data_IF_470566306076
#
_entry.id   IF_470566306076
#
_cell.length_a   1.000
_cell.length_b   1.000
_cell.length_c   1.000
_cell.angle_alpha   90.00
_cell.angle_beta   90.00
_cell.angle_gamma   90.00
#
_symmetry.space_group_name_H-M   'P 1'
#
loop_
_entity.id
_entity.type
_entity.pdbx_description
1 polymer ?
#
# COMPACT_ATOMS: atom_id res chain seq x y z
N UNK A 1 5.53 1.87 -41.43
CA UNK A 1 6.21 0.38 -40.48
C UNK A 1 5.16 0.58 -39.03
N UNK A 2 4.29 0.11 -39.14
CA UNK A 2 3.43 0.09 -37.35
C UNK A 2 4.65 -0.73 -36.25
N UNK A 3 5.18 -0.12 -35.63
CA UNK A 3 6.01 -0.14 -34.19
C UNK A 3 4.72 -0.97 -33.15
N UNK A 4 5.28 -2.26 -33.17
CA UNK A 4 5.15 -3.10 -32.54
C UNK A 4 4.81 -2.63 -30.75
N UNK A 5 3.39 -2.31 -30.01
CA UNK A 5 3.06 -1.65 -29.52
C UNK A 5 3.44 -2.39 -27.60
N UNK A 6 3.80 -4.29 -28.06
CA UNK A 6 4.37 -4.89 -26.94
C UNK A 6 5.87 -4.88 -26.94
N UNK A 7 6.23 -3.94 -25.63
CA UNK A 7 8.10 -4.29 -25.77
C UNK A 7 8.06 -5.40 -24.49
N UNK A 8 8.32 -6.43 -24.53
CA UNK A 8 8.55 -7.84 -23.78
C UNK A 8 9.56 -7.38 -22.83
N UNK A 9 9.34 -6.59 -21.94
CA UNK A 9 10.46 -5.41 -21.01
C UNK A 9 9.69 -5.83 -19.60
N UNK A 10 10.18 -6.30 -18.37
CA UNK A 10 9.65 -6.87 -17.33
C UNK A 10 9.71 -5.07 -16.79
N UNK A 11 8.41 -4.98 -16.23
CA UNK A 11 7.82 -3.67 -15.45
C UNK A 11 7.84 -2.16 -16.63
N UNK A 12 7.13 -3.01 -17.74
CA UNK A 12 6.55 -1.67 -18.82
C UNK A 12 5.16 -2.11 -18.56
N UNK A 13 4.01 -1.17 -18.53
CA UNK A 13 2.71 -1.18 -18.38
C UNK A 13 2.46 -1.09 -19.84
N UNK A 14 2.01 -2.15 -20.29
CA UNK A 14 1.20 -2.39 -21.67
C UNK A 14 0.73 -1.47 -21.84
N UNK A 15 0.55 -0.58 -23.41
CA UNK A 15 -0.14 0.93 -23.82
C UNK A 15 -1.74 0.89 -23.34
N UNK A 16 -2.48 -0.71 -23.42
CA UNK A 16 -3.66 -0.55 -23.20
C UNK A 16 -4.08 -2.18 -22.33
N UNK A 17 -4.46 -2.00 -20.94
CA UNK A 17 -5.04 -3.00 -20.00
C UNK A 17 -6.55 -3.33 -20.53
N UNK A 18 -6.70 -4.58 -21.36
CA UNK A 18 -7.76 -5.06 -22.22
C UNK A 18 -8.42 -6.12 -21.44
N UNK A 19 -9.56 -6.12 -21.15
CA UNK A 19 -10.70 -7.07 -20.48
C UNK A 19 -10.45 -6.97 -18.80
N UNK A 20 -9.78 -5.60 -18.03
CA UNK A 20 -9.98 -5.15 -16.76
C UNK A 20 -10.91 -3.53 -16.74
N UNK A 21 -11.45 -3.18 -17.38
CA UNK A 21 -12.58 -2.30 -17.36
C UNK A 21 -13.16 -2.07 -16.09
N UNK A 22 -14.02 -2.88 -16.25
CA UNK A 22 -14.64 -3.18 -15.20
C UNK A 22 -14.09 -2.85 -13.78
N UNK A 23 -12.45 -3.95 -13.73
CA UNK A 23 -12.21 -3.87 -12.42
C UNK A 23 -11.91 -2.34 -11.93
N UNK A 24 -11.30 -1.74 -12.68
CA UNK A 24 -10.57 -0.19 -12.99
C UNK A 24 -12.08 0.52 -12.51
N UNK A 25 -12.95 0.65 -13.51
CA UNK A 25 -13.93 1.36 -13.06
C UNK A 25 -15.10 1.19 -11.46
N UNK A 26 -14.90 -0.20 -10.92
CA UNK A 26 -15.07 -0.01 -9.40
C UNK A 26 -14.14 0.16 -8.55
N UNK A 27 -12.60 0.14 -8.73
CA UNK A 27 -12.03 0.80 -7.95
C UNK A 27 -11.89 2.56 -8.08
N UNK A 28 -12.16 3.27 -8.87
CA UNK A 28 -12.19 4.21 -9.33
C UNK A 28 -13.88 4.95 -9.04
N UNK A 29 -14.46 4.01 -8.52
CA UNK A 29 -15.66 4.47 -7.87
C UNK A 29 -15.12 4.60 -5.74
N UNK A 30 -14.76 3.38 -5.95
CA UNK A 30 -13.65 3.22 -4.73
C UNK A 30 -12.91 4.63 -4.02
N UNK A 31 -12.23 5.35 -5.03
CA UNK A 31 -11.71 6.67 -5.06
C UNK A 31 -12.36 7.58 -4.85
N UNK A 32 -13.74 7.76 -5.52
CA UNK A 32 -14.46 9.14 -5.58
C UNK A 32 -15.60 9.07 -4.48
N UNK A 33 -16.26 7.91 -4.24
CA UNK A 33 -17.54 7.48 -3.04
C UNK A 33 -17.22 7.23 -1.33
N UNK A 34 -16.26 7.39 -1.15
CA UNK A 34 -15.64 7.75 0.21
C UNK A 34 -15.57 6.44 0.98
N UNK A 35 -15.29 6.50 2.33
CA UNK A 35 -15.53 5.37 3.26
C UNK A 35 -16.81 4.35 3.13
N UNK A 36 -16.66 3.34 2.85
CA UNK A 36 -17.42 1.80 2.64
C UNK A 36 -18.35 1.83 1.27
N UNK A 37 -17.47 2.76 0.17
CA UNK A 37 -17.78 2.51 -1.14
C UNK A 37 -16.99 0.90 -1.69
N UNK A 38 -17.73 0.37 -2.62
CA UNK A 38 -17.34 -1.05 -3.38
C UNK A 38 -15.43 -0.42 -3.81
N UNK A 39 -14.85 -1.31 -4.23
CA UNK A 39 -13.40 -0.72 -4.50
C UNK A 39 -12.32 -0.37 -3.57
N UNK A 40 -12.58 -0.28 -1.91
CA UNK A 40 -12.15 0.63 -1.47
C UNK A 40 -10.74 -0.77 -0.92
N UNK A 41 -11.20 -1.91 -1.02
CA UNK A 41 -10.29 -3.12 -1.05
C UNK A 41 -10.64 -3.94 -1.37
N UNK A 42 -9.52 -4.78 -2.31
CA UNK A 42 -9.48 -5.11 -3.57
C UNK A 42 -8.41 -6.34 -3.58
N UNK A 43 -8.80 -7.44 -3.84
CA UNK A 43 -8.03 -9.11 -3.33
C UNK A 43 -8.02 -9.04 -5.49
N UNK A 44 -6.96 -9.10 -5.88
CA UNK A 44 -6.95 -9.58 -7.08
C UNK A 44 -5.69 -10.52 -6.95
N UNK A 45 -6.93 -11.98 -7.66
CA UNK A 45 -6.24 -13.05 -7.63
C UNK A 45 -6.31 -13.80 -9.13
N UNK A 46 -5.53 -14.84 -9.42
CA UNK A 46 -5.32 -15.37 -10.55
C UNK A 46 -3.79 -15.95 -10.73
N UNK A 47 -3.61 -16.60 -11.88
CA UNK A 47 -2.39 -17.71 -12.23
C UNK A 47 -1.52 -16.59 -12.50
N UNK A 48 -0.37 -17.05 -12.17
CA UNK A 48 1.25 -15.97 -12.93
C UNK A 48 1.12 -15.75 -14.04
N UNK A 49 1.49 -14.81 -14.43
CA UNK A 49 1.47 -13.85 -15.40
C UNK A 49 -0.04 -13.53 -16.79
N UNK A 50 -0.89 -13.57 -15.55
CA UNK A 50 -2.33 -12.88 -15.59
C UNK A 50 -2.13 -10.98 -15.50
N UNK A 51 -1.11 -10.57 -15.60
CA UNK A 51 -1.02 -8.93 -15.09
C UNK A 51 -1.19 -8.52 -13.74
N UNK A 52 -1.28 -9.27 -12.62
CA UNK A 52 -1.86 -8.67 -11.57
C UNK A 52 -1.17 -7.84 -11.12
N UNK A 53 0.50 -7.67 -11.31
CA UNK A 53 0.88 -6.07 -10.87
C UNK A 53 0.92 -5.00 -11.93
N UNK A 54 0.66 -5.28 -13.11
CA UNK A 54 0.12 -4.14 -14.00
C UNK A 54 -1.08 -3.70 -13.64
N UNK A 55 -1.59 -4.75 -13.40
CA UNK A 55 -3.26 -4.12 -13.01
C UNK A 55 -3.08 -3.44 -11.63
N UNK A 56 -2.13 -3.67 -10.68
CA UNK A 56 -1.74 -2.72 -9.28
C UNK A 56 -0.70 -1.88 -9.94
N UNK A 57 -0.56 -1.04 -10.70
CA UNK A 57 0.30 0.03 -11.09
C UNK A 57 -0.87 0.68 -11.96
N UNK A 58 -1.37 0.16 -12.50
CA UNK A 58 -2.52 0.89 -13.19
C UNK A 58 -3.60 1.49 -12.03
N UNK A 59 -3.75 1.17 -11.22
CA UNK A 59 -4.68 1.60 -10.05
C UNK A 59 -4.18 2.30 -9.14
N UNK A 60 -2.77 2.27 -9.25
CA UNK A 60 -1.70 3.14 -8.28
C UNK A 60 -1.72 4.27 -9.47
N UNK A 61 -1.48 4.23 -10.52
CA UNK A 61 -1.44 5.12 -11.29
C UNK A 61 -3.21 5.56 -11.08
N UNK A 62 -4.17 5.70 -11.51
CA UNK A 62 -5.33 5.99 -11.16
C UNK A 62 -5.84 6.92 -9.76
N UNK A 63 -4.99 6.29 -8.88
CA UNK A 63 -4.89 7.08 -7.42
C UNK A 63 -4.37 8.28 -7.48
N UNK A 64 -3.12 8.03 -7.99
CA UNK A 64 -2.18 9.46 -8.19
C UNK A 64 -3.00 10.58 -9.24
N UNK A 65 -3.87 10.46 -10.03
CA UNK A 65 -4.53 11.08 -10.40
C UNK A 65 -5.46 11.69 -10.11
N UNK A 66 -6.04 11.06 -9.12
CA UNK A 66 -6.55 11.57 -8.01
C UNK A 66 -6.64 12.18 -6.96
N UNK A 67 -4.80 12.64 -7.15
CA UNK A 67 -4.12 13.22 -6.01
C UNK A 67 -4.14 12.47 -4.20
N UNK A 68 -4.32 11.05 -4.78
CA UNK A 68 -3.76 9.98 -3.57
C UNK A 68 -2.26 10.09 -2.90
N UNK A 69 -2.07 9.95 -2.02
CA UNK A 69 -0.56 8.95 -1.53
C UNK A 69 -0.89 7.52 -1.99
N UNK A 70 0.28 6.92 -2.52
CA UNK A 70 0.11 6.05 -2.76
C UNK A 70 1.59 5.28 -2.50
N UNK A 71 1.43 3.90 -2.08
CA UNK A 71 2.31 3.32 -1.58
C UNK A 71 2.72 1.67 -2.30
N UNK A 72 3.61 1.34 -2.43
CA UNK A 72 3.58 0.43 -3.36
C UNK A 72 5.02 -0.46 -2.47
N UNK A 73 4.19 -2.23 -2.20
CA UNK A 73 5.32 -2.87 -1.65
C UNK A 73 4.73 -4.26 -2.16
N UNK A 74 5.93 -5.24 -1.57
CA UNK A 74 5.87 -6.59 -2.46
C UNK A 74 5.55 -6.98 -0.20
N UNK A 75 4.91 -7.91 -0.39
CA UNK A 75 4.35 -8.22 0.91
C UNK A 75 5.42 -9.64 1.03
N UNK A 76 6.98 -8.83 1.94
CA UNK A 76 7.92 -9.93 2.51
C UNK A 76 8.08 -9.09 4.03
N UNK A 77 9.22 -9.81 4.35
CA UNK A 77 9.23 -9.38 5.92
C UNK A 77 9.69 -7.73 5.63
N UNK A 78 9.20 -7.81 7.45
CA UNK A 78 9.20 -6.24 7.12
C UNK A 78 8.23 -5.33 6.62
N UNK A 79 7.30 -5.72 6.25
CA UNK A 79 6.31 -4.83 5.20
C UNK A 79 5.54 -3.62 5.83
N UNK A 80 5.31 -3.84 7.30
CA UNK A 80 4.89 -2.95 8.41
C UNK A 80 5.75 -1.83 8.34
N UNK A 81 6.92 -1.85 8.91
CA UNK A 81 8.18 -1.16 8.96
C UNK A 81 8.77 -0.50 7.80
N UNK A 82 8.56 -0.74 6.30
CA UNK A 82 8.73 -0.35 5.44
C UNK A 82 7.55 1.03 4.67
N UNK A 83 6.65 0.12 5.18
CA UNK A 83 5.14 1.28 5.20
C UNK A 83 5.44 2.58 5.78
N UNK A 84 6.12 2.13 7.01
CA UNK A 84 5.90 3.00 8.38
C UNK A 84 7.04 4.55 7.59
N UNK A 85 8.25 3.82 7.62
CA UNK A 85 9.43 4.63 6.83
C UNK A 85 8.70 5.25 5.57
N UNK A 86 7.95 4.72 4.43
CA UNK A 86 7.33 5.68 3.24
C UNK A 86 6.44 6.65 3.95
N UNK A 87 6.15 6.72 4.93
CA UNK A 87 4.80 7.80 5.59
C UNK A 87 5.41 8.54 6.84
N UNK A 88 6.50 8.42 6.96
CA UNK A 88 7.71 9.24 8.16
C UNK A 88 8.44 9.42 7.44
N UNK A 89 8.88 9.88 6.40
CA UNK A 89 10.75 9.69 6.12
C UNK A 89 11.37 10.32 6.87
N UNK A 90 11.29 11.40 7.91
CA UNK A 90 11.74 11.68 8.88
C UNK A 90 12.07 11.04 10.04
N UNK A 91 11.47 10.24 10.08
CA UNK A 91 11.92 8.91 11.26
C UNK A 91 13.06 8.38 10.86
N UNK A 92 13.62 7.68 9.65
CA UNK A 92 15.13 7.53 9.48
C UNK A 92 16.08 8.47 9.74
N UNK A 93 15.73 9.37 9.81
CA UNK A 93 16.85 10.69 10.68
C UNK A 93 17.12 10.45 12.12
N UNK A 94 16.13 9.65 12.75
CA UNK A 94 16.56 9.90 14.20
C UNK A 94 16.97 8.60 14.58
N UNK A 95 16.54 7.55 13.64
CA UNK A 95 17.11 6.07 13.81
C UNK A 95 19.05 5.94 14.03
N UNK A 96 19.61 6.76 12.14
CA UNK A 96 20.68 6.59 12.08
C UNK A 96 21.40 7.38 13.13
N UNK A 97 21.18 8.13 14.17
CA UNK A 97 22.31 8.53 15.24
C UNK A 97 22.09 7.61 16.68
N UNK A 98 22.50 5.59 15.92
CA UNK A 98 22.77 4.91 17.21
C UNK A 98 23.97 4.97 17.53
N UNK A 99 24.82 5.80 18.90
CA UNK A 99 26.06 5.58 18.94
C UNK A 99 25.80 4.08 19.13
N UNK A 100 27.17 3.34 19.25
CA UNK A 100 27.35 1.66 19.42
C UNK A 100 27.95 1.59 20.96
N UNK A 101 26.87 1.67 21.70
CA UNK A 101 27.20 1.49 22.97
C UNK A 101 26.18 0.82 23.59
N UNK A 102 27.42 -0.49 23.83
CA UNK A 102 27.63 -1.79 25.37
C UNK A 102 26.21 -2.38 25.30
N UNK A 103 26.31 -3.78 24.83
CA UNK A 103 24.97 -4.75 25.78
C UNK A 103 24.24 -5.33 24.99
N UNK A 104 24.62 -6.18 23.62
CA UNK A 104 23.98 -7.41 24.06
C UNK A 104 21.94 -7.65 23.41
N UNK A 105 21.68 -6.37 22.42
CA UNK A 105 20.64 -6.60 22.03
C UNK A 105 20.66 -6.96 20.57
N UNK A 106 19.81 -8.39 20.29
CA UNK A 106 20.21 -8.86 19.35
C UNK A 106 19.16 -7.99 18.30
N UNK A 107 19.58 -7.83 17.03
CA UNK A 107 19.18 -6.65 16.13
C UNK A 107 18.12 -7.93 15.56
N UNK A 108 16.89 -8.36 15.81
CA UNK A 108 15.99 -9.25 15.28
C UNK A 108 14.56 -9.35 15.78
N UNK A 109 13.76 -8.24 16.90
CA UNK A 109 12.56 -8.50 16.78
C UNK A 109 12.18 -7.15 17.19
N UNK A 110 11.66 -6.52 15.90
CA UNK A 110 11.04 -5.10 16.00
C UNK A 110 9.71 -5.44 16.49
N UNK A 111 9.41 -4.84 17.63
CA UNK A 111 8.13 -5.01 18.53
C UNK A 111 6.53 -4.83 17.40
N UNK A 112 6.53 -5.87 17.05
CA UNK A 112 5.21 -5.70 15.87
C UNK A 112 4.05 -4.99 16.60
N UNK A 113 4.11 -5.46 17.99
CA UNK A 113 3.13 -4.29 19.00
C UNK A 113 3.06 -3.42 18.87
N UNK A 114 4.52 -2.74 18.72
CA UNK A 114 4.78 -1.43 18.76
C UNK A 114 4.12 -0.63 17.36
N UNK A 115 4.38 -1.25 16.12
CA UNK A 115 4.15 -0.73 15.09
C UNK A 115 3.07 -0.50 14.65
N UNK A 116 2.27 -1.18 14.87
CA UNK A 116 0.68 -1.25 14.75
C UNK A 116 0.04 0.51 15.00
N UNK A 117 0.38 0.56 16.13
CA UNK A 117 -0.17 2.06 16.71
C UNK A 117 0.46 3.20 15.72
N UNK A 118 2.07 3.11 15.65
CA UNK A 118 2.51 3.94 15.17
C UNK A 118 2.45 3.77 13.37
N UNK A 119 2.53 2.65 13.09
CA UNK A 119 1.35 2.93 11.76
C UNK A 119 0.10 3.56 11.39
N UNK A 120 -0.76 3.15 12.02
CA UNK A 120 -2.09 3.80 12.40
C UNK A 120 -2.11 5.22 12.10
N UNK A 121 -1.09 5.58 13.47
CA UNK A 121 -1.53 7.29 13.21
C UNK A 121 -0.56 8.25 11.86
N UNK A 122 0.51 7.35 11.50
CA UNK A 122 0.99 7.95 10.10
C UNK A 122 0.08 7.63 9.15
N UNK A 123 -0.81 6.66 8.65
CA UNK A 123 -1.66 6.78 7.92
C UNK A 123 -2.96 7.78 8.07
N UNK A 124 -2.88 7.82 9.17
CA UNK A 124 -4.16 9.11 9.65
C UNK A 124 -3.48 10.29 8.92
N UNK A 125 -1.71 10.60 9.38
CA UNK A 125 -1.32 12.21 9.18
C UNK A 125 -1.34 12.10 7.48
N UNK A 126 -0.81 11.39 7.14
CA UNK A 126 -0.64 10.88 5.45
C UNK A 126 -2.10 11.24 4.90
N UNK A 127 -3.03 10.90 5.55
CA UNK A 127 -4.43 10.95 4.88
C UNK A 127 -4.92 12.92 5.35
N UNK A 128 -4.50 13.52 6.14
CA UNK A 128 -5.20 14.48 6.68
C UNK A 128 -3.67 15.59 6.00
N UNK A 129 -2.72 15.69 5.34
CA UNK A 129 -1.97 16.08 4.80
C UNK A 129 -2.40 16.66 3.52
N UNK A 130 -2.82 15.27 2.46
CA UNK A 130 -3.03 15.53 1.40
C UNK A 130 -4.44 15.69 1.07
N UNK A 131 -5.72 15.66 2.32
CA UNK A 131 -7.17 15.82 1.57
C UNK A 131 -7.46 14.30 0.80
N UNK A 132 -7.00 13.57 0.39
CA UNK A 132 -7.70 12.75 -1.05
C UNK A 132 -7.68 11.49 0.02
N UNK A 133 -6.92 10.82 0.14
CA UNK A 133 -6.73 9.41 0.42
C UNK A 133 -4.99 9.00 0.87
N UNK A 134 -5.20 7.60 0.80
CA UNK A 134 -3.83 7.12 0.97
C UNK A 134 -4.26 5.75 0.04
N UNK A 135 -3.28 5.12 -0.99
CA UNK A 135 -3.84 3.94 -1.49
C UNK A 135 -2.16 2.86 -0.83
N UNK A 136 -2.31 1.95 -0.39
CA UNK A 136 -1.12 0.79 -0.54
C UNK A 136 -1.21 -0.64 -1.21
N UNK A 137 -0.82 -0.66 -2.38
CA UNK A 137 -1.17 -1.95 -3.09
C UNK A 137 0.23 -2.67 -2.27
N UNK A 138 0.06 -4.22 -2.24
CA UNK A 138 0.60 -5.52 -1.85
C UNK A 138 0.46 -6.22 -3.17
N UNK A 139 2.07 -6.69 -3.42
CA UNK A 139 2.22 -7.76 -4.26
C UNK A 139 2.54 -8.79 -3.81
N UNK A 140 2.28 -10.08 -4.30
CA UNK A 140 2.78 -11.35 -3.91
C UNK A 140 2.42 -11.58 -2.31
N UNK A 141 1.24 -11.25 -1.99
CA UNK A 141 1.29 -11.61 -0.47
C UNK A 141 0.82 -12.89 -0.23
N UNK A 142 1.00 -14.07 -1.14
CA UNK A 142 1.40 -15.38 -0.55
C UNK A 142 2.31 -15.39 0.02
N UNK A 143 3.14 -14.50 0.07
CA UNK A 143 4.66 -14.33 0.68
C UNK A 143 4.67 -13.65 1.74
N UNK A 144 4.03 -13.48 2.35
CA UNK A 144 3.61 -12.43 3.10
C UNK A 144 3.51 -13.19 4.53
N UNK A 145 4.20 -12.89 5.80
CA UNK A 145 3.84 -13.37 7.26
C UNK A 145 2.42 -12.86 7.41
N UNK A 146 2.18 -14.00 8.11
CA UNK A 146 0.37 -13.56 8.69
C UNK A 146 0.84 -12.13 9.59
N UNK A 147 1.37 -12.47 10.64
CA UNK A 147 1.29 -11.30 11.77
C UNK A 147 1.82 -9.70 11.02
N UNK A 148 2.47 -9.75 10.40
CA UNK A 148 2.60 -8.06 9.36
C UNK A 148 1.78 -7.97 8.70
N UNK A 149 0.74 -9.24 7.59
CA UNK A 149 -0.84 -8.72 7.22
C UNK A 149 -2.15 -8.39 7.97
N UNK A 150 -1.63 -8.92 9.51
CA UNK A 150 -2.92 -8.81 10.68
C UNK A 150 -2.76 -7.44 11.30
N UNK A 151 -1.35 -7.05 11.37
CA UNK A 151 -1.07 -5.96 11.86
C UNK A 151 -1.24 -4.36 11.21
N UNK A 152 -1.26 -5.11 9.48
CA UNK A 152 -1.71 -3.81 8.47
C UNK A 152 -3.12 -3.80 8.92
N UNK A 153 -3.34 -4.84 8.87
CA UNK A 153 -5.11 -5.13 8.41
C UNK A 153 -6.02 -4.42 9.99
N UNK A 154 -5.16 -4.56 10.72
CA UNK A 154 -5.67 -3.35 12.49
C UNK A 154 -5.50 -2.11 12.10
N UNK A 155 -4.25 -1.92 11.54
CA UNK A 155 -3.83 -0.54 11.61
C UNK A 155 -5.07 0.16 10.40
N UNK A 156 -5.47 -0.43 9.67
CA UNK A 156 -6.22 0.26 8.39
C UNK A 156 -7.91 0.46 9.05
N UNK A 157 -8.06 -0.58 9.42
CA UNK A 157 -9.80 -0.72 9.98
C UNK A 157 -10.13 0.84 10.31
N UNK A 158 -9.52 1.19 11.57
CA UNK A 158 -9.85 2.62 12.05
C UNK A 158 -9.88 3.74 11.10
N UNK A 159 -9.01 3.90 10.56
CA UNK A 159 -8.54 5.05 9.35
C UNK A 159 -9.59 4.83 8.59
N UNK A 160 -10.60 3.82 8.10
CA UNK A 160 -11.58 3.30 6.97
C UNK A 160 -13.09 3.91 7.48
N UNK A 161 -12.59 3.97 8.77
CA UNK A 161 -14.36 4.21 9.45
C UNK A 161 -14.78 5.52 10.16
N UNK A 162 -13.30 6.52 9.99
CA UNK A 162 -13.42 8.12 10.30
C UNK A 162 -14.49 8.72 10.27
N UNK A 163 -16.19 7.94 9.74
CA UNK A 163 -16.73 9.53 9.03
C UNK A 163 -18.18 8.22 9.87
N UNK A 164 -17.76 7.45 10.45
CA UNK A 164 -19.50 6.89 11.03
C UNK A 164 -19.60 7.86 12.80
N UNK A 165 -19.60 9.09 12.61
CA UNK A 165 -20.93 9.81 13.72
C UNK A 165 -22.15 8.93 13.82
N UNK A 166 -22.49 8.35 14.45
CA UNK A 166 -23.58 7.65 14.85
C UNK A 166 -24.22 8.97 15.29
N UNK A 167 -25.77 9.57 15.42
CA UNK A 167 -26.43 10.59 16.05
C UNK A 167 -26.75 10.37 17.46
#
# INVERSE_FOLDING_TARGET
MQTNPFKPTAGKTPPTIIGREDVLEEFNEGLVNGPGAPGRLMRIAGVRGTGKTVLLDECSRLAQSHGWTVIKEVATEGLCQRILEQLQPKFQAKHARFEPSVAGISIGSIDIERIGPSLRDAMRQAISKNGNGLLITLDEVQDAELDEVRTLSIAIQPVSYTHLTLP
#
